data_IF_536794455048
#
_entry.id   IF_536794455048
#
_cell.length_a   1.000
_cell.length_b   1.000
_cell.length_c   1.000
_cell.angle_alpha   90.00
_cell.angle_beta   90.00
_cell.angle_gamma   90.00
#
_symmetry.space_group_name_H-M   'P 1'
#
loop_
_entity.id
_entity.type
_entity.pdbx_description
1 polymer ?
#
# COMPACT_ATOMS: atom_id res chain seq x y z
N UNK A 1 -5.65 36.72 3.92
CA UNK A 1 -4.30 37.07 3.74
C UNK A 1 -3.20 35.52 4.48
N UNK A 2 -3.12 34.79 3.82
CA UNK A 2 -2.43 33.43 4.43
C UNK A 2 -1.21 33.63 5.04
N UNK A 3 -1.33 33.41 6.50
CA UNK A 3 0.42 33.98 6.87
C UNK A 3 1.00 32.64 6.40
N UNK A 4 2.30 32.76 5.85
CA UNK A 4 3.30 31.74 5.32
C UNK A 4 3.93 30.54 6.37
N UNK A 5 3.57 29.59 6.73
CA UNK A 5 4.67 28.70 7.66
C UNK A 5 5.89 29.23 7.67
N UNK A 6 6.34 29.42 8.66
CA UNK A 6 8.30 29.99 8.33
C UNK A 6 8.76 28.34 8.93
N UNK A 7 8.88 27.80 10.43
CA UNK A 7 9.19 26.94 10.75
C UNK A 7 8.32 25.96 11.02
N UNK A 8 8.53 24.77 11.64
CA UNK A 8 8.05 24.06 12.72
C UNK A 8 8.37 23.02 13.41
N UNK A 9 8.47 22.95 14.81
CA UNK A 9 8.31 21.65 15.66
C UNK A 9 7.47 20.92 16.05
N UNK A 10 7.71 19.51 16.42
CA UNK A 10 6.69 18.37 16.73
C UNK A 10 7.14 18.26 18.21
N UNK A 11 6.72 17.25 18.82
CA UNK A 11 6.20 16.93 20.01
C UNK A 11 5.57 15.76 20.60
N UNK A 12 5.54 14.93 21.61
CA UNK A 12 4.78 14.03 21.77
C UNK A 12 3.90 14.46 22.97
N UNK A 13 2.99 14.71 23.44
CA UNK A 13 2.66 15.26 24.66
C UNK A 13 1.38 13.97 24.94
N UNK A 14 1.36 13.50 26.34
CA UNK A 14 0.42 12.33 26.61
C UNK A 14 0.28 11.20 25.42
N UNK A 15 1.42 10.77 24.77
CA UNK A 15 1.45 10.04 23.55
C UNK A 15 0.98 10.50 22.42
N UNK A 16 0.56 11.64 22.45
CA UNK A 16 0.08 12.40 21.08
C UNK A 16 0.96 13.40 20.70
N UNK A 17 1.02 13.70 19.22
CA UNK A 17 1.70 14.36 18.62
C UNK A 17 1.23 16.08 18.58
N UNK A 18 1.89 16.65 18.75
CA UNK A 18 1.78 17.98 18.74
C UNK A 18 2.42 18.72 18.07
N UNK A 19 1.97 19.54 16.93
CA UNK A 19 2.79 20.67 16.20
C UNK A 19 2.55 22.12 16.39
N UNK A 20 3.90 22.55 16.74
CA UNK A 20 4.24 23.95 16.77
C UNK A 20 4.43 24.58 15.31
N UNK A 21 3.96 25.78 15.46
CA UNK A 21 4.78 26.40 13.85
C UNK A 21 5.03 28.07 14.38
N UNK A 22 6.09 28.22 13.84
CA UNK A 22 6.38 29.94 13.87
C UNK A 22 5.93 30.49 12.29
N UNK A 23 5.29 31.50 12.57
CA UNK A 23 4.79 32.46 11.25
C UNK A 23 6.11 33.76 10.81
N UNK A 24 7.55 33.54 11.27
CA UNK A 24 8.62 34.76 11.02
C UNK A 24 8.95 34.56 12.30
N UNK A 25 10.36 34.96 11.68
CA UNK A 25 11.72 34.83 12.23
C UNK A 25 11.76 35.26 13.67
N UNK A 26 10.89 36.28 14.63
CA UNK A 26 10.79 36.69 16.08
C UNK A 26 9.53 36.96 16.32
N UNK A 27 8.64 35.72 15.36
CA UNK A 27 7.11 35.06 16.00
C UNK A 27 6.99 33.94 16.75
N UNK A 28 6.30 34.43 17.88
CA UNK A 28 6.25 32.94 19.10
C UNK A 28 5.77 31.71 18.40
N UNK A 29 5.89 30.53 19.10
CA UNK A 29 5.76 29.55 18.39
C UNK A 29 3.98 29.28 18.74
N UNK A 30 3.11 28.75 17.76
CA UNK A 30 1.52 28.89 17.94
C UNK A 30 1.40 27.31 17.79
N UNK A 31 0.47 26.61 18.61
CA UNK A 31 0.17 25.12 18.08
C UNK A 31 -0.89 24.84 17.23
N UNK A 32 -0.28 24.43 16.08
CA UNK A 32 -1.37 24.18 14.74
C UNK A 32 -1.84 22.58 14.54
N UNK A 33 -1.74 21.56 15.66
CA UNK A 33 -2.56 20.46 15.89
C UNK A 33 -3.47 19.83 15.34
N UNK A 34 -4.62 21.09 15.47
CA UNK A 34 -5.85 20.86 15.25
C UNK A 34 -6.40 21.20 13.81
N UNK A 35 -5.01 21.60 12.90
CA UNK A 35 -5.20 21.96 11.78
C UNK A 35 -4.75 20.72 10.80
N UNK A 36 -4.17 19.57 11.60
CA UNK A 36 -3.68 18.28 11.02
C UNK A 36 -5.05 17.12 11.23
N UNK A 37 -4.64 15.71 10.60
CA UNK A 37 -5.30 15.14 11.19
C UNK A 37 -4.98 14.02 12.73
N UNK A 38 -6.20 13.78 13.03
CA UNK A 38 -6.30 13.26 14.72
C UNK A 38 -5.45 11.60 14.51
N UNK A 39 -4.48 11.29 14.89
CA UNK A 39 -4.03 10.09 15.02
C UNK A 39 -5.61 9.28 15.34
N UNK A 40 -5.88 9.91 16.57
CA UNK A 40 -6.57 8.99 17.44
C UNK A 40 -8.59 8.74 16.47
N UNK A 41 -8.23 9.05 15.80
CA UNK A 41 -9.82 9.00 14.82
C UNK A 41 -9.47 7.79 13.93
N UNK A 42 -8.16 7.21 13.97
CA UNK A 42 -7.91 5.93 13.22
C UNK A 42 -8.37 4.58 14.05
N UNK A 43 -8.97 3.93 13.79
CA UNK A 43 -9.00 2.23 14.13
C UNK A 43 -8.46 0.99 13.38
N UNK A 44 -8.16 -0.02 13.90
CA UNK A 44 -7.26 -1.14 13.30
C UNK A 44 -7.51 -2.43 13.64
N UNK A 45 -8.92 -2.90 12.67
CA UNK A 45 -8.96 -4.13 12.77
C UNK A 45 -7.56 -5.13 12.70
N UNK A 46 -7.72 -6.15 13.48
CA UNK A 46 -6.52 -6.95 13.09
C UNK A 46 -7.28 -8.56 12.54
N UNK A 47 -6.24 -9.67 12.16
CA UNK A 47 -6.90 -10.74 11.83
C UNK A 47 -7.59 -11.64 12.30
N UNK A 48 -8.38 -11.09 13.57
CA UNK A 48 -9.03 -11.85 14.62
C UNK A 48 -10.10 -11.57 14.45
N UNK A 49 -10.37 -9.94 13.33
CA UNK A 49 -11.89 -8.92 13.30
C UNK A 49 -11.80 -8.82 15.35
N UNK A 50 -10.60 -8.37 15.74
CA UNK A 50 -10.64 -7.30 17.06
C UNK A 50 -10.51 -6.33 16.61
N UNK A 51 -11.12 -4.95 17.06
CA UNK A 51 -10.92 -3.45 16.78
C UNK A 51 -10.17 -3.23 18.14
N UNK A 52 -8.62 -2.23 17.41
CA UNK A 52 -7.92 -2.31 18.27
C UNK A 52 -8.20 -0.73 18.22
N UNK A 53 -8.03 0.38 19.09
CA UNK A 53 -7.54 1.73 18.90
C UNK A 53 -6.15 1.97 19.06
N UNK A 54 -5.60 3.22 18.62
CA UNK A 54 -3.99 3.44 18.38
C UNK A 54 -3.58 3.86 19.67
N UNK A 55 -4.03 4.14 20.63
CA UNK A 55 -3.62 4.08 22.30
C UNK A 55 -2.80 2.76 22.64
N UNK A 56 -2.95 1.36 21.82
CA UNK A 56 -2.27 0.48 22.41
C UNK A 56 -1.34 0.30 21.58
N UNK A 57 -1.11 1.34 20.56
CA UNK A 57 -0.10 1.27 19.81
C UNK A 57 1.22 1.74 20.01
N UNK A 58 2.70 1.79 20.06
CA UNK A 58 3.59 2.29 20.34
C UNK A 58 3.92 3.57 19.32
N UNK A 59 3.84 5.08 19.72
CA UNK A 59 4.07 6.26 18.98
C UNK A 59 5.33 6.61 19.40
N UNK A 60 6.16 6.94 18.27
CA UNK A 60 7.20 7.60 18.32
C UNK A 60 6.93 8.95 17.62
N UNK A 61 8.08 10.18 17.45
CA UNK A 61 7.91 11.28 16.68
C UNK A 61 9.82 11.22 16.17
N UNK A 62 10.21 11.39 15.16
CA UNK A 62 11.21 11.96 14.79
C UNK A 62 11.22 13.18 13.85
N UNK A 63 11.39 14.37 14.49
CA UNK A 63 11.29 16.00 14.05
C UNK A 63 9.92 16.04 13.63
N UNK A 64 9.51 15.60 12.42
CA UNK A 64 8.14 16.22 11.83
C UNK A 64 7.34 15.16 11.52
N UNK A 65 7.51 13.80 11.86
CA UNK A 65 6.82 12.41 11.41
C UNK A 65 6.97 11.77 12.22
N UNK A 66 5.72 11.22 12.61
CA UNK A 66 4.89 10.60 14.18
C UNK A 66 5.49 8.55 13.22
N UNK A 67 5.42 7.94 13.92
CA UNK A 67 5.65 6.64 13.78
C UNK A 67 4.89 6.47 14.71
N UNK A 68 3.74 5.30 14.39
CA UNK A 68 2.67 4.41 14.49
C UNK A 68 3.21 2.88 14.25
N UNK A 69 4.02 2.30 15.50
CA UNK A 69 4.24 1.21 15.63
C UNK A 69 2.57 -0.36 15.80
N UNK A 70 2.77 -1.25 14.49
CA UNK A 70 1.64 -2.03 14.46
C UNK A 70 2.22 -3.56 15.08
N UNK A 71 2.07 -3.63 16.28
CA UNK A 71 2.59 -4.86 17.30
C UNK A 71 1.93 -6.17 16.88
N UNK A 72 1.19 -5.90 15.57
CA UNK A 72 -0.44 -7.15 15.45
C UNK A 72 -0.56 -6.92 13.82
N UNK A 73 -0.84 -8.37 13.51
CA UNK A 73 -1.49 -8.46 12.13
C UNK A 73 -2.43 -7.42 11.59
N UNK A 74 -2.52 -6.03 11.03
CA UNK A 74 -3.59 -5.51 10.90
C UNK A 74 -4.42 -5.88 9.75
N UNK A 75 -5.09 -6.52 9.68
CA UNK A 75 -6.35 -6.70 8.74
C UNK A 75 -6.35 -5.14 7.97
N UNK A 76 -7.21 -4.71 8.72
CA UNK A 76 -8.05 -3.06 7.80
C UNK A 76 -7.93 -1.72 8.94
N UNK A 77 -7.83 -0.63 7.95
CA UNK A 77 -7.21 0.84 8.96
C UNK A 77 -8.77 1.44 8.30
N UNK A 78 -9.39 2.15 9.46
CA UNK A 78 -10.38 2.63 9.12
C UNK A 78 -10.01 4.23 10.07
N UNK A 79 -10.23 5.42 9.22
CA UNK A 79 -10.70 6.72 9.28
C UNK A 79 -11.42 6.88 9.91
N UNK A 80 -12.09 7.70 10.99
CA UNK A 80 -13.50 7.96 11.15
C UNK A 80 -14.37 7.00 10.66
N UNK A 81 -14.04 6.05 11.10
CA UNK A 81 -15.17 4.86 10.67
C UNK A 81 -15.19 4.47 9.16
N UNK A 82 -14.77 4.81 8.40
CA UNK A 82 -14.56 5.04 6.88
C UNK A 82 -13.09 3.74 6.68
N UNK A 83 -13.23 2.61 6.13
CA UNK A 83 -12.41 2.21 5.86
C UNK A 83 -11.75 2.49 4.39
N UNK A 84 -10.35 3.15 5.01
CA UNK A 84 -9.12 3.80 4.00
C UNK A 84 -8.42 2.48 3.63
N UNK A 85 -7.90 1.27 4.20
CA UNK A 85 -7.21 0.36 3.51
C UNK A 85 -7.77 -1.23 4.52
N UNK A 86 -7.02 -1.75 3.26
CA UNK A 86 -7.34 -3.41 3.68
C UNK A 86 -6.22 -4.16 3.15
N UNK A 87 -6.11 -5.24 4.19
CA UNK A 87 -4.38 -6.26 3.61
C UNK A 87 -4.82 -6.67 2.23
N UNK A 88 -5.80 -7.55 1.91
CA UNK A 88 -6.03 -7.79 0.28
C UNK A 88 -5.77 -7.43 -0.31
N UNK A 89 -6.08 -5.75 -0.43
CA UNK A 89 -5.55 -4.96 -1.54
C UNK A 89 -3.53 -4.90 -2.35
N UNK A 90 -3.23 -5.68 -1.14
CA UNK A 90 -1.40 -5.65 -1.43
C UNK A 90 -1.34 -6.82 -0.48
N UNK A 91 -2.18 -8.02 -0.55
CA UNK A 91 -1.50 -9.01 0.31
C UNK A 91 0.18 -9.65 0.30
N UNK A 92 0.15 -9.44 -0.86
CA UNK A 92 1.70 -9.65 -1.42
C UNK A 92 2.92 -8.88 -0.48
N UNK A 93 2.47 -7.55 0.02
CA UNK A 93 3.27 -6.78 0.59
C UNK A 93 3.72 -7.37 2.46
N UNK A 94 2.45 -8.32 2.72
CA UNK A 94 2.53 -8.89 3.88
C UNK A 94 1.77 -8.01 4.81
N UNK A 95 1.49 -7.92 5.86
CA UNK A 95 1.09 -6.84 6.97
C UNK A 95 1.94 -5.37 7.34
N UNK A 96 1.36 -4.68 7.09
CA UNK A 96 1.90 -3.07 7.71
C UNK A 96 2.63 -3.36 8.59
N UNK A 97 4.10 -2.80 9.44
CA UNK A 97 5.22 -2.88 10.51
C UNK A 97 4.39 -1.30 11.13
N UNK A 98 4.11 -0.26 10.03
CA UNK A 98 4.32 1.46 10.80
C UNK A 98 3.19 1.68 10.35
N UNK A 99 2.82 3.17 10.65
CA UNK A 99 2.14 3.98 10.15
C UNK A 99 3.16 5.28 10.28
N UNK A 100 3.48 5.83 9.19
CA UNK A 100 3.87 6.90 9.65
C UNK A 100 2.97 8.26 9.05
N UNK A 101 3.07 9.54 10.00
CA UNK A 101 2.59 10.59 9.37
C UNK A 101 3.48 11.75 9.75
N UNK A 102 3.20 12.66 8.39
CA UNK A 102 3.84 13.36 8.34
C UNK A 102 3.34 14.40 8.53
N UNK A 103 3.46 15.20 9.85
CA UNK A 103 2.72 16.53 10.30
C UNK A 103 2.83 17.58 9.53
N UNK A 104 3.94 17.79 8.87
CA UNK A 104 3.52 19.15 7.85
C UNK A 104 2.92 19.09 6.29
N UNK A 105 2.59 17.47 5.85
CA UNK A 105 2.52 17.27 4.68
C UNK A 105 0.90 17.13 4.99
N UNK A 106 0.46 16.80 6.11
CA UNK A 106 -0.52 16.01 7.02
C UNK A 106 -1.07 15.07 6.18
N UNK A 107 0.17 14.16 5.69
CA UNK A 107 -0.27 13.04 5.31
C UNK A 107 0.27 11.59 5.90
N UNK A 108 -0.64 10.58 5.73
CA UNK A 108 -0.24 9.18 6.13
C UNK A 108 0.26 8.13 5.06
N UNK A 109 1.46 7.54 5.57
CA UNK A 109 2.22 6.21 4.84
C UNK A 109 2.53 4.75 5.51
N UNK A 110 1.91 3.53 4.78
CA UNK A 110 2.21 2.57 5.36
C UNK A 110 3.06 2.23 4.95
N UNK A 111 4.46 1.89 5.77
CA UNK A 111 5.33 0.76 5.87
C UNK A 111 5.15 -0.54 6.12
N UNK A 112 5.89 -1.85 5.02
CA UNK A 112 5.98 -2.87 5.34
C UNK A 112 7.57 -3.25 5.38
N UNK A 113 7.71 -4.44 5.47
CA UNK A 113 9.28 -5.09 6.00
C UNK A 113 10.14 -5.12 4.74
N UNK A 114 10.03 -5.19 3.82
CA UNK A 114 10.46 -4.93 2.39
C UNK A 114 10.83 -2.83 2.20
N UNK A 115 10.38 -2.31 3.22
CA UNK A 115 10.46 -1.01 2.89
C UNK A 115 9.62 0.25 1.79
N UNK A 116 8.31 -1.10 1.35
CA UNK A 116 7.85 -0.96 0.51
C UNK A 116 6.76 0.13 1.08
N UNK A 117 6.57 1.15 0.93
CA UNK A 117 5.43 2.59 1.23
C UNK A 117 4.53 2.39 0.16
N UNK A 118 3.48 2.44 0.97
CA UNK A 118 2.00 2.74 0.37
C UNK A 118 1.45 3.93 0.63
N UNK A 119 0.51 4.91 0.43
CA UNK A 119 -0.25 5.91 0.63
C UNK A 119 -1.24 5.43 1.51
N UNK A 120 -2.03 5.97 2.78
CA UNK A 120 -3.35 4.94 3.44
C UNK A 120 -4.33 5.50 2.66
N UNK A 121 -4.20 6.66 2.09
CA UNK A 121 -5.44 7.02 1.56
C UNK A 121 -5.88 6.60 0.32
N UNK A 122 -5.39 5.84 -0.52
CA UNK A 122 -5.19 4.77 -1.86
C UNK A 122 -6.73 4.20 -1.89
N UNK A 123 -7.62 4.50 -2.23
CA UNK A 123 -8.76 3.68 -2.96
C UNK A 123 -8.38 3.33 -4.28
N UNK A 124 -8.68 1.82 -4.37
CA UNK A 124 -8.22 1.11 -5.53
C UNK A 124 -9.77 0.52 -6.52
N UNK A 125 -9.38 1.07 -7.49
CA UNK A 125 -10.32 0.75 -8.92
C UNK A 125 -10.24 -0.44 -9.68
N UNK A 126 -10.77 -1.72 -9.97
CA UNK A 126 -10.59 -2.77 -10.15
C UNK A 126 -10.42 -2.47 -11.61
N UNK A 127 -9.69 -2.64 -12.56
CA UNK A 127 -9.94 -2.43 -14.31
C UNK A 127 -9.79 -3.73 -15.28
N UNK A 128 -10.27 -4.14 -15.49
CA UNK A 128 -10.22 -4.92 -16.88
C UNK A 128 -10.01 -6.21 -16.72
N UNK A 129 -10.08 -7.14 -18.10
CA UNK A 129 -10.26 -8.67 -18.37
C UNK A 129 -9.51 -8.98 -19.68
N UNK A 130 -9.00 -8.89 -20.17
CA UNK A 130 -9.02 -9.95 -21.20
C UNK A 130 -7.83 -10.65 -21.93
N UNK A 131 -7.58 -11.40 -23.03
CA UNK A 131 -6.85 -13.17 -23.05
C UNK A 131 -5.95 -12.98 -24.81
N UNK A 132 -4.97 -13.30 -24.63
CA UNK A 132 -4.17 -14.08 -25.20
C UNK A 132 -3.02 -13.70 -25.78
N UNK A 133 -2.23 -14.51 -26.30
CA UNK A 133 -0.10 -13.64 -26.99
C UNK A 133 0.44 -13.02 -25.67
N UNK A 134 1.57 -12.75 -26.31
CA UNK A 134 2.61 -11.93 -25.70
C UNK A 134 2.06 -10.79 -25.30
N UNK A 135 2.02 -10.21 -23.55
CA UNK A 135 1.07 -9.02 -23.07
C UNK A 135 2.68 -7.91 -23.19
N UNK A 136 2.20 -7.07 -23.52
CA UNK A 136 2.78 -5.60 -23.60
C UNK A 136 1.83 -4.36 -22.85
N UNK A 137 2.57 -4.51 -21.22
CA UNK A 137 1.65 -3.86 -20.38
C UNK A 137 1.65 -2.78 -20.72
N UNK A 138 2.31 -1.34 -21.53
CA UNK A 138 1.87 0.02 -21.68
C UNK A 138 1.09 0.44 -22.45
N UNK A 139 0.28 -0.80 -23.15
CA UNK A 139 -1.10 -0.55 -24.15
C UNK A 139 -1.81 -0.17 -23.29
N UNK A 140 -2.24 -0.60 -21.87
CA UNK A 140 -3.40 -0.37 -20.95
C UNK A 140 -3.25 1.68 -19.98
N UNK A 141 -4.07 2.02 -20.60
CA UNK A 141 -4.27 3.05 -19.48
C UNK A 141 -5.50 2.68 -18.70
N UNK A 142 -5.27 2.46 -17.14
CA UNK A 142 -5.93 3.01 -16.24
C UNK A 142 -6.08 4.55 -15.51
N UNK A 143 -7.53 4.66 -15.73
CA UNK A 143 -7.76 5.87 -15.19
C UNK A 143 -8.41 5.43 -14.09
N UNK A 144 -7.63 6.57 -12.81
CA UNK A 144 -7.77 6.05 -11.78
C UNK A 144 -7.42 4.90 -10.76
N UNK A 145 -7.09 3.83 -11.46
CA UNK A 145 -6.63 2.95 -10.29
C UNK A 145 -5.35 2.62 -10.06
N UNK A 146 -4.75 2.23 -8.87
CA UNK A 146 -3.39 1.85 -8.62
C UNK A 146 -3.16 0.42 -8.74
N UNK A 147 -4.40 -0.53 -8.99
CA UNK A 147 -4.25 -2.12 -9.55
C UNK A 147 -4.58 -2.17 -10.15
N UNK A 148 -3.70 -2.87 -11.40
CA UNK A 148 -4.38 -3.54 -12.58
C UNK A 148 -4.03 -4.73 -12.48
N UNK A 149 -5.18 -5.95 -12.93
CA UNK A 149 -5.07 -7.46 -12.79
C UNK A 149 -5.20 -7.94 -14.38
N UNK A 150 -4.71 -9.07 -14.73
CA UNK A 150 -4.86 -9.65 -15.41
C UNK A 150 -4.99 -11.19 -15.90
N UNK A 151 -6.34 -11.71 -15.80
CA UNK A 151 -6.19 -13.15 -16.05
C UNK A 151 -6.47 -13.72 -17.10
N UNK A 152 -4.80 -14.77 -17.35
CA UNK A 152 -4.57 -15.39 -18.46
C UNK A 152 -5.08 -16.72 -18.57
N UNK A 153 -5.35 -17.00 -20.01
CA UNK A 153 -6.54 -17.89 -20.62
C UNK A 153 -5.15 -18.83 -21.32
N UNK A 154 -4.06 -18.35 -21.98
CA UNK A 154 -3.53 -19.05 -22.72
C UNK A 154 -1.78 -18.97 -21.60
N UNK A 155 -0.99 -19.93 -22.15
CA UNK A 155 0.21 -20.34 -21.65
C UNK A 155 1.32 -19.36 -22.14
N UNK A 156 2.08 -18.43 -21.58
CA UNK A 156 2.97 -17.80 -21.41
C UNK A 156 4.27 -18.08 -20.83
N UNK A 157 5.75 -17.76 -21.36
CA UNK A 157 6.74 -18.06 -20.98
C UNK A 157 7.55 -16.80 -20.48
N UNK A 158 6.83 -15.52 -21.41
CA UNK A 158 7.19 -14.26 -21.37
C UNK A 158 6.59 -13.16 -20.66
N UNK A 159 6.49 -12.35 -20.00
CA UNK A 159 5.09 -11.76 -20.10
C UNK A 159 6.44 -9.83 -20.01
N UNK A 160 6.45 -9.26 -21.07
CA UNK A 160 6.89 -8.15 -21.30
C UNK A 160 6.30 -6.61 -20.83
N UNK A 161 7.27 -5.88 -20.92
CA UNK A 161 6.54 -4.10 -20.77
C UNK A 161 7.24 -3.22 -21.35
N UNK A 162 7.26 -3.30 -22.87
CA UNK A 162 7.32 -2.27 -23.65
C UNK A 162 8.85 -3.37 -24.12
N UNK A 163 10.13 -2.17 -24.02
CA UNK A 163 11.17 -3.61 -24.78
C UNK A 163 12.03 -4.42 -23.41
N UNK A 164 11.74 -4.34 -22.43
CA UNK A 164 11.98 -5.29 -21.34
C UNK A 164 11.16 -6.60 -20.80
N UNK A 165 11.61 -7.76 -20.99
CA UNK A 165 11.06 -8.72 -20.14
C UNK A 165 10.80 -8.56 -18.72
N UNK A 166 9.88 -8.81 -17.93
CA UNK A 166 9.41 -8.49 -16.72
C UNK A 166 9.51 -9.47 -15.93
N UNK A 167 9.03 -10.68 -16.52
CA UNK A 167 8.92 -12.20 -16.26
C UNK A 167 9.31 -13.20 -17.29
N UNK A 168 10.51 -14.41 -17.14
CA UNK A 168 10.61 -15.10 -17.48
C UNK A 168 10.22 -16.68 -16.99
N UNK A 169 9.82 -17.54 -17.39
CA UNK A 169 9.05 -18.83 -17.05
C UNK A 169 10.64 -19.63 -17.01
N UNK A 170 10.95 -20.20 -16.47
CA UNK A 170 12.11 -21.01 -15.56
C UNK A 170 11.51 -22.52 -16.09
N UNK A 171 12.38 -23.44 -16.70
CA UNK A 171 11.87 -24.83 -16.78
C UNK A 171 11.41 -25.55 -15.81
N UNK A 172 10.44 -26.35 -15.14
CA UNK A 172 9.42 -26.49 -14.26
C UNK A 172 9.08 -26.33 -13.69
N UNK A 173 8.76 -24.48 -13.94
CA UNK A 173 7.52 -23.93 -13.22
C UNK A 173 6.47 -23.42 -13.81
N UNK A 174 5.22 -23.59 -13.44
CA UNK A 174 3.65 -23.22 -13.72
C UNK A 174 3.33 -22.35 -14.26
N UNK A 175 2.58 -22.49 -15.60
CA UNK A 175 2.00 -21.53 -16.27
C UNK A 175 1.46 -20.01 -15.38
N UNK A 176 1.86 -19.00 -15.66
CA UNK A 176 0.92 -18.21 -15.03
C UNK A 176 -0.64 -18.16 -15.09
N UNK A 177 -1.83 -18.12 -14.47
CA UNK A 177 -3.17 -17.84 -14.49
C UNK A 177 -3.38 -16.60 -14.02
N UNK A 178 -2.80 -15.37 -13.45
CA UNK A 178 -3.01 -14.29 -13.73
C UNK A 178 -1.72 -13.45 -13.01
N UNK A 179 -2.04 -11.91 -13.63
CA UNK A 179 -1.28 -10.78 -13.39
C UNK A 179 -1.47 -10.02 -12.59
N UNK A 180 -0.72 -8.90 -11.53
CA UNK A 180 -1.62 -8.10 -10.87
C UNK A 180 -0.34 -7.03 -10.93
N UNK A 181 -0.88 -5.67 -11.23
CA UNK A 181 0.28 -4.74 -11.32
C UNK A 181 -0.14 -3.09 -10.35
N UNK A 182 0.67 -3.53 -9.58
CA UNK A 182 0.54 -2.35 -8.53
C UNK A 182 1.05 -0.85 -8.94
N UNK A 183 0.63 0.05 -9.34
CA UNK A 183 1.09 1.42 -10.18
C UNK A 183 1.49 2.18 -8.77
N UNK A 184 1.44 2.05 -7.75
CA UNK A 184 1.37 2.73 -6.50
C UNK A 184 3.51 2.41 -6.50
N UNK A 185 3.54 1.47 -6.09
CA UNK A 185 4.74 0.57 -5.92
C UNK A 185 5.95 -0.08 -7.00
N UNK A 186 4.76 -0.05 -8.42
CA UNK A 186 5.33 -0.63 -9.53
C UNK A 186 6.21 -2.15 -9.31
N UNK A 187 5.40 -2.43 -8.41
CA UNK A 187 5.54 -4.45 -8.18
C UNK A 187 4.56 -5.04 -8.93
N UNK A 188 5.26 -6.13 -9.67
CA UNK A 188 4.37 -6.95 -10.30
C UNK A 188 4.09 -8.19 -9.70
N UNK A 189 2.90 -8.80 -9.24
CA UNK A 189 2.33 -10.05 -9.11
C UNK A 189 1.96 -10.86 -9.92
N UNK A 190 2.67 -11.98 -10.39
CA UNK A 190 2.50 -12.96 -11.21
C UNK A 190 1.91 -14.30 -10.64
N UNK A 191 0.79 -14.77 -10.50
CA UNK A 191 -0.10 -16.16 -9.78
C UNK A 191 -0.14 -16.63 -10.82
N UNK A 192 0.63 -18.45 -10.23
CA UNK A 192 0.14 -20.10 -10.97
C UNK A 192 -0.63 -20.66 -9.87
N UNK A 193 -0.71 -21.64 -10.46
CA UNK A 193 -1.80 -22.38 -9.71
C UNK A 193 -1.34 -22.76 -8.30
N UNK A 194 -0.25 -22.96 -7.73
CA UNK A 194 0.78 -23.05 -6.89
C UNK A 194 1.20 -21.93 -5.77
N UNK A 195 1.94 -21.38 -5.87
CA UNK A 195 2.54 -20.40 -6.02
C UNK A 195 2.29 -18.80 -6.75
N UNK A 196 2.76 -17.94 -6.06
CA UNK A 196 3.07 -16.52 -6.85
C UNK A 196 4.52 -16.01 -6.86
N UNK A 197 4.83 -15.12 -7.58
CA UNK A 197 6.26 -14.32 -7.64
C UNK A 197 5.77 -12.81 -7.48
N UNK A 198 6.79 -12.05 -6.62
CA UNK A 198 6.56 -10.69 -6.74
C UNK A 198 7.82 -10.24 -7.69
N UNK A 199 7.97 -9.38 -8.51
CA UNK A 199 8.52 -8.84 -9.07
C UNK A 199 8.92 -7.95 -8.87
N UNK A 200 9.94 -6.92 -8.33
CA UNK A 200 10.34 -5.54 -8.33
C UNK A 200 11.79 -5.01 -9.64
N UNK A 201 11.48 -4.24 -9.44
CA UNK A 201 12.49 -3.36 -9.89
C UNK A 201 12.99 -2.35 -9.82
N UNK A 202 14.27 -2.35 -9.03
CA UNK A 202 15.34 -1.82 -7.79
C UNK A 202 16.26 -1.31 -8.61
N UNK A 203 16.44 0.30 -8.99
CA UNK A 203 17.97 0.91 -9.73
C UNK A 203 18.43 0.46 -11.16
N UNK A 204 16.88 -0.64 -11.92
CA UNK A 204 17.42 -0.96 -13.26
C UNK A 204 17.86 -2.54 -13.00
N UNK A 205 18.06 -3.19 -11.96
CA UNK A 205 17.52 -4.82 -11.75
C UNK A 205 16.16 -5.05 -11.30
N UNK A 206 15.70 -6.30 -11.70
CA UNK A 206 14.88 -6.60 -11.83
C UNK A 206 14.93 -7.95 -10.80
N UNK A 207 14.20 -8.22 -9.46
CA UNK A 207 14.58 -9.12 -8.82
C UNK A 207 12.88 -9.86 -8.62
N UNK A 208 13.27 -10.87 -8.21
CA UNK A 208 11.97 -12.17 -8.64
C UNK A 208 11.93 -13.04 -6.97
N UNK A 209 10.96 -13.21 -6.37
CA UNK A 209 10.69 -13.90 -4.83
C UNK A 209 9.53 -14.26 -5.31
N UNK A 210 9.96 -15.58 -4.62
CA UNK A 210 8.82 -16.69 -5.12
C UNK A 210 8.05 -17.05 -3.70
N UNK A 211 7.01 -17.18 -3.72
CA UNK A 211 6.01 -17.72 -2.23
C UNK A 211 4.71 -18.59 -2.68
N UNK A 212 4.68 -19.36 -1.36
CA UNK A 212 3.63 -20.19 -1.74
C UNK A 212 2.10 -19.65 -1.60
N UNK A 213 0.90 -20.04 -2.46
CA UNK A 213 -0.08 -20.20 -2.48
C UNK A 213 -1.01 -20.13 -1.23
N UNK A 214 -1.25 -19.39 -0.24
CA UNK A 214 -1.99 -20.18 0.86
C UNK A 214 -3.64 -20.45 0.41
N UNK A 215 -4.06 -20.59 1.29
CA UNK A 215 -5.84 -20.55 0.89
C UNK A 215 -6.60 -19.08 1.00
N UNK A 216 -6.21 -18.51 2.12
CA UNK A 216 -6.23 -17.39 2.27
C UNK A 216 -5.98 -16.73 1.13
N UNK A 217 -4.89 -16.72 0.27
CA UNK A 217 -4.54 -15.81 -0.88
C UNK A 217 -5.50 -16.21 -1.89
N UNK A 218 -6.20 -17.72 -2.27
CA UNK A 218 -6.75 -18.19 -3.33
C UNK A 218 -8.45 -17.13 -2.88
N UNK A 219 -8.51 -17.35 -1.77
CA UNK A 219 -10.18 -16.45 -1.51
C UNK A 219 -9.88 -14.87 -1.76
N UNK A 220 -8.98 -14.95 -1.18
CA UNK A 220 -8.59 -12.83 -0.97
C UNK A 220 -8.82 -12.90 -3.43
N UNK A 221 -7.79 -13.72 -3.84
CA UNK A 221 -8.20 -13.53 -5.38
C UNK A 221 -9.91 -13.93 -5.64
N UNK A 222 -9.86 -14.74 -5.54
CA UNK A 222 -11.56 -14.94 -5.70
C UNK A 222 -12.73 -13.70 -5.17
N UNK A 223 -12.50 -13.13 -4.15
CA UNK A 223 -13.20 -11.49 -4.25
C UNK A 223 -12.89 -11.04 -5.63
N UNK A 224 -11.40 -10.42 -5.60
CA UNK A 224 -11.67 -9.84 -7.02
C UNK A 224 -11.88 -10.11 -8.29
N UNK A 225 -12.67 -11.38 -8.46
CA UNK A 225 -13.23 -12.14 -9.83
C UNK A 225 -14.99 -12.00 -9.05
N UNK A 226 -15.21 -11.78 -8.59
CA UNK A 226 -16.70 -11.80 -7.97
C UNK A 226 -17.20 -10.30 -8.14
N UNK A 227 -16.04 -9.12 -8.04
CA UNK A 227 -16.45 -7.63 -8.22
C UNK A 227 -16.75 -7.06 -9.57
N UNK A 228 -15.21 -8.21 -10.31
CA UNK A 228 -15.61 -7.84 -11.95
C UNK A 228 -16.72 -8.35 -12.16
N UNK A 229 -18.19 -9.43 -11.95
CA UNK A 229 -19.38 -9.75 -12.03
C UNK A 229 -20.77 -9.00 -12.08
N UNK A 230 -20.26 -7.80 -11.14
CA UNK A 230 -20.93 -6.73 -10.79
C UNK A 230 -21.26 -5.55 -11.59
N UNK A 231 -20.21 -4.80 -12.03
CA UNK A 231 -20.49 -3.97 -13.12
C UNK A 231 -20.26 -4.29 -14.37
#
# INVERSE_FOLDING_TARGET
>A
MVRKEYDHKATLVDGLPVLYCKFGKNKPWVNITKKRFSITLLSLLDSNNRMHSISECEITINELVVKILLNFDVSQILFKNEIIWKFYYCFWSGYPKYIQFDLVKNKFTLVFDHGIERKLETMYTLVGRECGGTLEIDKYESKGSLLRSFIFKEKFNVIGNGVDDVWERLPGEPYPKRMMIDDETNEIVIFCEDRYFVVRREHGTISRDQHELTQLHKDILNLFDRKHILD
#
